data_IF_996056638513
#
_entry.id   IF_996056638513
#
_cell.length_a   1.000
_cell.length_b   1.000
_cell.length_c   1.000
_cell.angle_alpha   90.00
_cell.angle_beta   90.00
_cell.angle_gamma   90.00
#
_symmetry.space_group_name_H-M   'P 1'
#
loop_
_entity.id
_entity.type
_entity.pdbx_description
1 polymer ?
#
# COMPACT_ATOMS: atom_id res chain seq x y z
N UNK A 1 17.53 -18.38 -10.69
CA UNK A 1 18.10 -17.68 -11.62
C UNK A 1 17.44 -18.69 -13.12
N UNK A 2 18.07 -19.56 -13.36
CA UNK A 2 17.15 -20.96 -15.28
C UNK A 2 15.94 -20.75 -14.88
N UNK A 3 15.18 -21.38 -14.24
CA UNK A 3 14.18 -21.55 -13.35
C UNK A 3 13.59 -20.38 -13.72
N UNK A 4 13.82 -18.90 -12.73
CA UNK A 4 12.71 -18.03 -12.79
C UNK A 4 13.15 -17.04 -14.23
N UNK A 5 13.98 -16.92 -15.02
CA UNK A 5 14.34 -16.75 -16.24
C UNK A 5 12.99 -17.50 -17.01
N UNK A 6 12.69 -18.78 -16.97
CA UNK A 6 11.97 -19.56 -17.87
C UNK A 6 10.47 -18.85 -17.82
N UNK A 7 10.20 -18.96 -16.06
CA UNK A 7 8.85 -18.58 -15.80
C UNK A 7 8.67 -16.98 -16.34
N UNK A 8 9.65 -15.87 -15.73
CA UNK A 8 9.21 -14.83 -16.46
C UNK A 8 8.94 -14.87 -17.91
N UNK A 9 9.89 -15.73 -18.98
CA UNK A 9 9.45 -15.90 -20.24
C UNK A 9 8.17 -16.09 -20.69
N UNK A 10 8.22 -17.10 -19.97
CA UNK A 10 6.61 -18.27 -20.16
C UNK A 10 5.50 -16.80 -19.91
N UNK A 11 5.67 -16.28 -18.63
CA UNK A 11 4.59 -15.40 -18.41
C UNK A 11 4.69 -13.79 -19.34
N UNK A 12 5.58 -13.66 -20.08
CA UNK A 12 5.50 -12.55 -21.07
C UNK A 12 5.28 -13.06 -22.80
N UNK A 13 5.71 -13.98 -22.84
CA UNK A 13 4.89 -15.00 -23.95
C UNK A 13 3.03 -15.12 -23.49
N UNK A 14 2.64 -15.25 -22.10
CA UNK A 14 0.99 -15.39 -22.05
C UNK A 14 0.51 -13.86 -22.55
N UNK A 15 0.75 -13.13 -21.34
CA UNK A 15 0.73 -11.66 -21.46
C UNK A 15 0.62 -10.74 -22.80
N UNK A 16 1.71 -11.25 -23.86
CA UNK A 16 1.91 -10.74 -25.20
C UNK A 16 -0.02 -11.57 -25.87
N UNK A 17 0.27 -12.80 -25.79
CA UNK A 17 -0.73 -13.79 -26.67
C UNK A 17 -2.20 -13.42 -25.92
N UNK A 18 -2.11 -13.29 -24.64
CA UNK A 18 -3.30 -12.24 -24.36
C UNK A 18 -4.35 -10.85 -24.76
N UNK A 19 -3.23 -9.84 -24.78
CA UNK A 19 -2.98 -8.56 -25.33
C UNK A 19 -3.27 -8.94 -26.81
N UNK A 20 -3.01 -9.30 -27.63
CA UNK A 20 -3.09 -10.02 -28.97
C UNK A 20 -4.78 -10.16 -29.19
N UNK A 21 -5.50 -11.02 -28.04
CA UNK A 21 -6.74 -11.56 -28.40
C UNK A 21 -7.34 -10.86 -27.57
N UNK A 22 -7.10 -9.61 -26.68
CA UNK A 22 -7.92 -8.40 -26.29
C UNK A 22 -8.04 -7.49 -27.66
N UNK A 23 -7.05 -7.31 -28.29
CA UNK A 23 -7.14 -6.53 -29.18
C UNK A 23 -8.28 -6.78 -30.42
N UNK A 24 -8.02 -7.98 -30.64
CA UNK A 24 -9.31 -9.15 -31.71
C UNK A 24 -10.49 -8.76 -31.04
N UNK A 25 -11.21 -8.91 -29.61
CA UNK A 25 -12.27 -8.97 -29.38
C UNK A 25 -12.52 -7.34 -29.28
N UNK A 26 -11.88 -6.55 -28.63
CA UNK A 26 -11.85 -5.28 -28.73
C UNK A 26 -12.73 -4.66 -30.37
N UNK A 27 -12.02 -5.10 -31.08
CA UNK A 27 -12.02 -4.70 -32.81
C UNK A 27 -13.22 -5.13 -33.19
N UNK A 28 -13.70 -6.29 -32.32
CA UNK A 28 -15.30 -6.98 -33.03
C UNK A 28 -15.95 -6.84 -32.20
N UNK A 29 -15.91 -5.56 -30.74
CA UNK A 29 -16.64 -5.43 -30.35
C UNK A 29 -17.35 -4.03 -30.96
N UNK A 30 -16.54 -3.06 -31.59
CA UNK A 30 -16.60 -1.85 -31.88
C UNK A 30 -17.14 -2.54 -33.12
N UNK A 31 -16.92 -3.54 -34.15
CA UNK A 31 -17.59 -3.48 -35.36
C UNK A 31 -19.06 -4.09 -34.98
N UNK A 32 -19.28 -4.92 -33.71
CA UNK A 32 -20.73 -4.83 -33.40
C UNK A 32 -21.66 -4.09 -33.13
N UNK A 33 -20.81 -2.94 -32.25
CA UNK A 33 -21.63 -1.72 -31.81
C UNK A 33 -21.86 -1.08 -32.97
N UNK A 34 -21.04 -0.44 -34.23
CA UNK A 34 -21.39 0.50 -35.09
C UNK A 34 -22.50 -0.48 -36.07
N UNK A 35 -22.82 -1.48 -36.21
CA UNK A 35 -23.57 -2.28 -36.64
C UNK A 35 -24.86 -2.34 -35.91
N UNK A 36 -24.82 -2.34 -34.85
CA UNK A 36 -26.10 -2.21 -34.28
C UNK A 36 -26.42 -1.06 -33.69
N UNK A 37 -25.82 0.14 -33.84
CA UNK A 37 -25.72 1.65 -33.51
C UNK A 37 -27.09 2.01 -35.10
N UNK A 38 -26.68 1.42 -36.16
CA UNK A 38 -27.38 1.71 -37.42
C UNK A 38 -29.13 1.11 -37.42
N UNK A 39 -28.96 0.29 -36.33
CA UNK A 39 -30.18 -0.61 -36.30
C UNK A 39 -30.96 0.26 -35.19
N UNK A 40 -30.57 0.69 -34.48
CA UNK A 40 -30.44 1.43 -32.84
C UNK A 40 -30.66 2.48 -32.39
N UNK A 41 -31.52 2.92 -32.17
CA UNK A 41 -31.57 4.63 -31.68
C UNK A 41 -31.03 4.87 -30.41
N UNK A 42 -30.65 3.80 -29.59
CA UNK A 42 -29.97 4.07 -28.47
C UNK A 42 -28.83 3.07 -28.47
N UNK A 43 -28.13 3.56 -27.30
CA UNK A 43 -26.56 2.78 -27.31
C UNK A 43 -27.22 1.35 -26.47
N UNK A 44 -26.27 0.37 -26.83
CA UNK A 44 -26.92 -1.43 -26.14
C UNK A 44 -25.70 -2.09 -25.29
N UNK A 45 -25.01 -1.67 -24.04
CA UNK A 45 -24.26 -2.36 -23.70
C UNK A 45 -24.17 -3.79 -24.40
N UNK A 46 -22.98 -3.92 -25.27
CA UNK A 46 -22.71 -5.15 -25.41
C UNK A 46 -21.11 -5.99 -24.42
N UNK A 47 -21.84 -7.05 -23.95
CA UNK A 47 -21.15 -7.92 -22.85
C UNK A 47 -20.02 -9.01 -23.83
N UNK A 48 -18.93 -9.45 -23.77
CA UNK A 48 -18.25 -10.17 -24.69
C UNK A 48 -18.56 -11.87 -23.49
N UNK A 49 -18.90 -12.69 -25.19
CA UNK A 49 -19.10 -13.80 -24.69
C UNK A 49 -17.56 -14.51 -24.52
N UNK A 50 -17.36 -15.37 -23.30
CA UNK A 50 -16.07 -15.74 -22.48
C UNK A 50 -16.31 -17.04 -22.71
N UNK A 51 -15.10 -18.41 -22.71
CA UNK A 51 -14.94 -19.18 -22.76
C UNK A 51 -14.03 -19.32 -21.72
N UNK A 52 -13.99 -20.39 -20.09
CA UNK A 52 -13.11 -20.21 -19.65
C UNK A 52 -12.27 -21.29 -19.81
N UNK A 53 -11.12 -20.91 -19.88
CA UNK A 53 -9.88 -21.84 -20.24
C UNK A 53 -9.37 -22.64 -19.28
N UNK A 54 -9.26 -22.86 -18.37
CA UNK A 54 -9.55 -24.06 -17.02
C UNK A 54 -10.72 -23.65 -16.47
N UNK A 55 -11.92 -24.33 -17.29
CA UNK A 55 -13.30 -24.44 -16.43
C UNK A 55 -12.88 -25.65 -15.72
N UNK A 56 -12.42 -26.39 -14.59
CA UNK A 56 -12.40 -27.19 -14.10
C UNK A 56 -11.83 -26.83 -13.29
N UNK A 57 -10.62 -25.71 -12.99
CA UNK A 57 -9.96 -25.05 -11.92
C UNK A 57 -10.64 -23.95 -11.34
N UNK A 58 -11.01 -23.26 -12.52
CA UNK A 58 -12.31 -22.25 -11.50
C UNK A 58 -13.21 -22.68 -11.37
N UNK A 59 -13.89 -23.79 -11.66
CA UNK A 59 -15.44 -24.55 -10.70
C UNK A 59 -14.60 -25.12 -9.34
N UNK A 60 -13.74 -26.03 -9.09
CA UNK A 60 -13.25 -26.34 -8.23
C UNK A 60 -12.82 -25.05 -7.19
N UNK A 61 -12.49 -24.46 -7.57
CA UNK A 61 -11.75 -22.40 -6.43
C UNK A 61 -13.34 -22.03 -6.42
N UNK A 62 -14.14 -22.26 -6.97
CA UNK A 62 -15.64 -21.27 -6.79
C UNK A 62 -16.32 -22.82 -5.34
N UNK A 63 -16.01 -23.81 -6.01
CA UNK A 63 -16.71 -24.30 -5.10
C UNK A 63 -16.49 -24.48 -3.73
N UNK A 64 -15.53 -23.72 -3.30
CA UNK A 64 -14.59 -23.91 -1.98
C UNK A 64 -14.49 -22.60 -1.46
N UNK A 65 -15.65 -21.56 -1.79
CA UNK A 65 -16.04 -20.33 -1.56
C UNK A 65 -16.29 -20.55 -0.13
N UNK A 66 -17.40 -21.35 0.25
CA UNK A 66 -17.26 -21.09 2.00
C UNK A 66 -16.22 -21.25 2.76
N UNK A 67 -15.43 -22.81 2.55
CA UNK A 67 -14.51 -23.08 3.14
C UNK A 67 -13.18 -22.12 2.73
N UNK A 68 -13.12 -21.29 2.08
CA UNK A 68 -12.23 -19.67 1.68
C UNK A 68 -12.45 -18.72 2.87
N UNK A 69 -13.74 -18.62 3.16
CA UNK A 69 -13.89 -17.97 4.02
C UNK A 69 -14.65 -18.19 4.99
N UNK A 70 -14.80 -19.33 5.70
CA UNK A 70 -14.51 -19.93 7.22
C UNK A 70 -16.09 -20.13 7.70
N UNK A 71 -16.88 -20.08 6.65
CA UNK A 71 -18.29 -20.08 7.09
C UNK A 71 -18.69 -18.66 7.15
N UNK A 72 -18.12 -17.92 6.85
CA UNK A 72 -18.37 -16.32 7.18
C UNK A 72 -18.31 -15.45 5.97
N UNK A 73 -19.76 -15.23 5.14
CA UNK A 73 -19.96 -14.53 3.97
C UNK A 73 -19.59 -12.53 4.57
N UNK A 74 -19.47 -12.66 5.47
CA UNK A 74 -19.19 -11.48 5.90
C UNK A 74 -17.95 -10.44 5.55
N UNK A 75 -17.05 -11.48 5.83
CA UNK A 75 -15.28 -11.62 5.24
C UNK A 75 -15.32 -10.94 3.99
N UNK A 76 -16.08 -11.62 3.11
CA UNK A 76 -15.83 -10.88 1.56
C UNK A 76 -16.55 -9.84 1.45
N UNK A 77 -17.83 -9.62 2.20
CA UNK A 77 -18.36 -8.41 1.80
C UNK A 77 -17.38 -7.63 2.63
N UNK A 78 -17.21 -7.30 4.13
CA UNK A 78 -15.86 -6.69 4.62
C UNK A 78 -14.92 -6.22 3.64
N UNK A 79 -14.10 -7.08 3.04
CA UNK A 79 -12.90 -7.04 1.97
C UNK A 79 -13.57 -6.09 1.00
N UNK A 80 -14.23 -6.20 0.55
CA UNK A 80 -15.04 -5.38 -0.49
C UNK A 80 -14.98 -3.61 -0.01
N UNK A 81 -15.66 -3.52 1.28
CA UNK A 81 -16.04 -2.56 1.83
C UNK A 81 -14.39 -1.86 2.30
N UNK A 82 -13.35 -2.61 2.51
CA UNK A 82 -11.82 -1.86 2.84
C UNK A 82 -10.99 -1.68 1.39
N UNK A 83 -11.16 -2.44 0.34
CA UNK A 83 -10.69 -2.29 -0.43
C UNK A 83 -11.44 -1.21 -1.47
N UNK A 84 -12.35 -0.68 -1.28
CA UNK A 84 -13.44 0.29 -1.48
C UNK A 84 -13.08 1.77 -1.33
N UNK A 85 -12.15 1.49 -0.23
CA UNK A 85 -11.64 3.01 0.70
C UNK A 85 -10.03 3.44 -0.27
N UNK A 86 -9.66 2.36 -1.07
CA UNK A 86 -8.39 2.95 -1.50
C UNK A 86 -8.63 2.48 -3.11
N UNK A 87 -9.19 1.92 -3.73
CA UNK A 87 -9.92 2.07 -5.14
C UNK A 87 -11.16 2.51 -5.31
N UNK A 88 -11.03 3.63 -6.30
CA UNK A 88 -12.40 4.27 -7.25
C UNK A 88 -13.25 2.75 -7.69
N UNK A 89 -12.84 1.97 -8.52
CA UNK A 89 -13.94 1.07 -9.19
C UNK A 89 -14.59 0.26 -8.37
N UNK A 90 -13.54 -0.36 -7.47
CA UNK A 90 -14.23 -0.72 -6.41
C UNK A 90 -15.61 -0.55 -5.50
N UNK A 91 -14.93 1.00 -5.00
CA UNK A 91 -15.53 2.05 -4.47
C UNK A 91 -17.41 2.06 -4.73
N UNK A 92 -17.41 2.25 -6.21
CA UNK A 92 -18.27 2.34 -6.87
C UNK A 92 -19.20 0.92 -7.43
N UNK A 93 -18.59 -0.28 -6.86
CA UNK A 93 -19.34 -1.58 -6.93
C UNK A 93 -19.41 -1.84 -5.45
N UNK A 94 -19.25 -1.40 -4.18
CA UNK A 94 -19.32 -1.06 -2.87
C UNK A 94 -21.07 -0.44 -3.22
N UNK A 95 -20.94 0.77 -3.62
CA UNK A 95 -21.97 1.64 -3.92
C UNK A 95 -22.86 0.62 -4.27
N UNK A 96 -22.91 0.39 -5.42
CA UNK A 96 -23.45 -0.37 -6.54
C UNK A 96 -24.61 -1.74 -5.65
N UNK A 97 -23.57 -2.47 -4.50
CA UNK A 97 -24.50 -3.39 -4.01
C UNK A 97 -24.71 -2.75 -3.10
N UNK A 98 -24.87 -2.04 -2.55
CA UNK A 98 -25.41 -1.50 -1.34
C UNK A 98 -26.43 -0.83 -2.12
N UNK A 99 -26.72 -0.01 -2.52
CA UNK A 99 -27.97 0.50 -3.55
C UNK A 99 -28.65 -0.90 -4.21
N UNK A 100 -28.54 -1.82 -4.94
CA UNK A 100 -28.98 -2.53 -5.08
C UNK A 100 -29.71 -3.53 -4.19
N UNK A 101 -29.38 -3.75 -3.16
CA UNK A 101 -30.16 -4.08 -1.39
C UNK A 101 -30.79 -3.20 -1.33
N UNK A 102 -31.11 -2.13 -1.22
CA UNK A 102 -31.42 -0.90 -0.96
C UNK A 102 -33.52 -0.98 -1.48
N UNK A 103 -33.05 -1.06 -3.03
CA UNK A 103 -33.66 -0.60 -4.13
C UNK A 103 -34.37 -2.30 -4.34
N UNK A 104 -33.78 -3.79 -4.29
CA UNK A 104 -34.56 -4.63 -4.54
C UNK A 104 -35.00 -5.65 -3.30
N UNK A 105 -34.42 -5.39 -1.70
CA UNK A 105 -34.84 -6.02 -0.94
C UNK A 105 -33.79 -7.15 -0.86
N UNK A 106 -33.03 -7.45 -2.02
CA UNK A 106 -32.10 -8.51 -1.87
C UNK A 106 -30.36 -8.20 -1.66
N UNK A 107 -29.82 -9.15 -1.44
CA UNK A 107 -28.63 -8.99 -0.95
C UNK A 107 -27.68 -9.93 -2.05
N UNK A 108 -26.98 -9.34 -3.21
CA UNK A 108 -26.24 -9.80 -4.32
C UNK A 108 -25.62 -11.27 -4.04
N UNK A 109 -25.78 -12.56 -4.37
CA UNK A 109 -24.97 -13.26 -3.77
C UNK A 109 -23.70 -13.60 -4.70
N UNK A 110 -22.76 -13.16 -3.53
CA UNK A 110 -21.28 -12.94 -3.84
C UNK A 110 -20.46 -14.64 -3.42
N UNK A 111 -19.49 -14.45 -4.25
CA UNK A 111 -18.72 -15.63 -4.08
C UNK A 111 -16.96 -15.58 -4.19
N UNK A 112 -16.03 -16.13 -3.63
CA UNK A 112 -14.88 -16.09 -3.86
C UNK A 112 -14.32 -17.37 -4.16
N UNK A 113 -13.37 -17.22 -4.88
CA UNK A 113 -12.77 -18.22 -5.61
C UNK A 113 -10.78 -17.94 -4.97
N UNK A 114 -9.78 -19.21 -5.28
CA UNK A 114 -8.27 -18.90 -5.01
C UNK A 114 -7.79 -19.97 -5.54
N UNK A 115 -6.58 -19.38 -6.43
CA UNK A 115 -6.17 -19.99 -7.37
C UNK A 115 -4.74 -20.19 -6.94
N UNK A 116 -3.66 -21.45 -7.07
CA UNK A 116 -3.86 -22.39 -7.09
C UNK A 116 -5.21 -23.16 -5.79
N UNK A 117 -5.95 -23.99 -5.94
CA UNK A 117 -6.60 -24.78 -5.04
C UNK A 117 -5.33 -25.65 -4.02
N UNK A 118 -5.11 -25.30 -2.70
CA UNK A 118 -4.88 -25.59 -1.60
C UNK A 118 -5.61 -26.03 -0.38
N UNK A 119 -5.51 -27.00 0.45
CA UNK A 119 -5.82 -27.18 1.06
C UNK A 119 -5.77 -26.59 2.52
N UNK A 120 -6.97 -26.10 3.40
CA UNK A 120 -7.12 -25.49 4.72
C UNK A 120 -6.07 -23.96 4.18
N UNK A 121 -6.01 -23.69 3.12
CA UNK A 121 -5.64 -22.00 3.14
C UNK A 121 -6.49 -20.89 2.77
N UNK A 122 -6.14 -20.47 3.95
CA UNK A 122 -7.39 -19.07 3.70
C UNK A 122 -7.19 -18.27 2.34
N UNK A 123 -8.82 -17.43 2.49
CA UNK A 123 -8.67 -16.59 1.14
C UNK A 123 -7.72 -15.53 1.17
N UNK A 124 -6.84 -15.65 0.67
CA UNK A 124 -5.55 -15.04 0.47
C UNK A 124 -5.77 -13.29 1.00
N UNK A 125 -7.16 -12.65 0.38
CA UNK A 125 -7.16 -11.81 0.52
C UNK A 125 -7.76 -10.74 1.88
N UNK A 126 -8.17 -11.80 3.16
CA UNK A 126 -8.49 -11.98 4.15
C UNK A 126 -7.21 -12.02 5.39
N UNK A 127 -6.57 -13.13 4.68
CA UNK A 127 -5.21 -13.73 5.75
C UNK A 127 -4.20 -14.13 4.98
N UNK A 128 -3.22 -14.29 5.43
CA UNK A 128 -1.72 -14.82 4.59
C UNK A 128 -1.80 -16.05 4.49
N UNK A 129 -1.79 -16.69 3.36
CA UNK A 129 -1.42 -17.91 3.09
C UNK A 129 -0.10 -18.63 3.61
N UNK A 130 -0.43 -19.81 3.70
CA UNK A 130 0.62 -20.62 4.61
C UNK A 130 1.97 -20.87 3.88
N UNK A 131 2.58 -20.85 4.49
CA UNK A 131 4.04 -21.17 3.56
C UNK A 131 4.20 -22.80 3.04
N UNK A 132 4.83 -23.02 1.99
CA UNK A 132 4.96 -24.04 1.63
C UNK A 132 6.52 -24.35 1.01
N UNK A 133 7.21 -25.24 1.54
CA UNK A 133 8.73 -25.73 1.28
C UNK A 133 9.54 -23.72 1.75
N UNK A 134 8.96 -23.49 2.87
CA UNK A 134 9.79 -22.10 3.53
C UNK A 134 9.79 -20.72 2.58
N UNK A 135 7.87 -21.29 1.28
CA UNK A 135 8.56 -19.78 1.06
C UNK A 135 6.39 -19.79 0.78
N UNK A 136 5.88 -18.18 0.50
CA UNK A 136 4.94 -18.05 -0.18
C UNK A 136 4.45 -18.16 -1.87
N UNK A 137 4.17 -19.07 -2.44
CA UNK A 137 3.87 -19.12 -3.74
C UNK A 137 2.59 -17.96 -3.63
N UNK A 138 2.80 -17.55 -4.91
CA UNK A 138 1.43 -16.42 -5.73
C UNK A 138 -0.09 -17.23 -5.83
N UNK A 139 -0.93 -16.31 -5.23
CA UNK A 139 -2.48 -16.65 -5.24
C UNK A 139 -3.05 -15.90 -6.36
N UNK A 140 -3.76 -16.03 -7.09
CA UNK A 140 -4.99 -15.38 -7.80
C UNK A 140 -6.00 -15.74 -6.99
N UNK A 141 -6.57 -13.94 -6.26
CA UNK A 141 -7.79 -14.25 -5.60
C UNK A 141 -8.89 -13.46 -6.61
N UNK A 142 -10.20 -13.95 -6.78
CA UNK A 142 -11.38 -13.89 -6.99
C UNK A 142 -12.51 -13.08 -6.58
N UNK A 143 -13.10 -12.53 -6.35
CA UNK A 143 -14.35 -12.03 -6.02
C UNK A 143 -15.24 -11.85 -6.78
N UNK A 144 -16.63 -11.75 -6.84
CA UNK A 144 -17.51 -12.25 -7.52
C UNK A 144 -18.70 -11.83 -7.24
N UNK A 145 -19.67 -11.44 -8.26
CA UNK A 145 -21.23 -11.35 -8.08
C UNK A 145 -21.79 -12.29 -9.43
N UNK A 146 -21.84 -13.32 -8.68
CA UNK A 146 -21.59 -14.74 -9.48
C UNK A 146 -22.96 -15.52 -9.51
N UNK A 147 -23.74 -15.06 -9.19
CA UNK A 147 -25.36 -15.97 -8.68
C UNK A 147 -25.04 -17.38 -9.06
N UNK A 148 -23.76 -18.41 -9.00
CA UNK A 148 -23.27 -19.42 -8.47
C UNK A 148 -23.22 -19.77 -10.24
N UNK A 149 -23.58 -19.26 -11.06
CA UNK A 149 -23.03 -19.62 -12.53
C UNK A 149 -21.53 -19.61 -12.52
N UNK A 150 -20.47 -20.02 -12.14
CA UNK A 150 -18.85 -19.77 -12.09
C UNK A 150 -18.37 -20.90 -11.14
N UNK A 151 -19.68 -21.79 -10.20
CA UNK A 151 -19.51 -22.77 -9.60
C UNK A 151 -19.93 -23.93 -9.97
N UNK A 152 -20.75 -23.49 -11.26
CA UNK A 152 -21.34 -24.60 -12.51
C UNK A 152 -20.55 -24.14 -14.14
N UNK A 153 -19.37 -23.82 -13.62
CA UNK A 153 -18.05 -23.54 -14.98
C UNK A 153 -18.37 -25.12 -15.39
N UNK A 154 -18.18 -25.27 -16.59
CA UNK A 154 -18.12 -26.59 -16.93
C UNK A 154 -17.39 -26.53 -18.32
N UNK A 155 -16.67 -27.35 -19.09
CA UNK A 155 -16.18 -27.30 -20.33
C UNK A 155 -16.81 -27.03 -21.36
N UNK A 156 -16.92 -26.06 -21.88
CA UNK A 156 -17.62 -25.72 -23.46
C UNK A 156 -18.47 -24.67 -23.20
N UNK A 157 -18.85 -24.00 -21.55
CA UNK A 157 -19.82 -23.26 -21.36
C UNK A 157 -19.22 -22.29 -20.97
N UNK A 158 -20.28 -20.96 -22.20
CA UNK A 158 -19.81 -19.78 -22.56
C UNK A 158 -20.75 -18.92 -20.89
N UNK A 159 -19.51 -17.30 -20.69
CA UNK A 159 -19.70 -17.22 -19.97
C UNK A 159 -19.86 -15.52 -20.09
N UNK A 160 -20.64 -14.90 -19.72
CA UNK A 160 -20.50 -13.03 -19.92
C UNK A 160 -20.46 -12.07 -18.44
N UNK A 161 -19.87 -11.09 -18.25
CA UNK A 161 -19.09 -10.38 -17.64
C UNK A 161 -18.81 -9.66 -17.20
N UNK A 162 -18.51 -8.82 -16.17
CA UNK A 162 -17.67 -7.12 -16.41
C UNK A 162 -16.56 -7.54 -15.74
N UNK A 163 -15.28 -7.05 -16.10
CA UNK A 163 -14.22 -7.27 -14.77
C UNK A 163 -13.94 -5.62 -14.13
N UNK A 164 -14.46 -5.47 -12.59
CA UNK A 164 -14.43 -4.25 -12.40
C UNK A 164 -13.28 -3.57 -12.22
N UNK A 165 -11.93 -4.47 -11.51
CA UNK A 165 -11.00 -3.91 -10.93
C UNK A 165 -9.88 -5.07 -11.23
N UNK A 166 -8.66 -4.84 -11.34
CA UNK A 166 -7.64 -5.60 -11.12
C UNK A 166 -6.16 -5.34 -10.61
N UNK A 167 -5.55 -5.70 -9.78
CA UNK A 167 -4.42 -5.28 -8.92
C UNK A 167 -3.23 -6.45 -8.35
N UNK A 168 -1.78 -6.28 -8.47
CA UNK A 168 -1.42 -7.40 -8.10
C UNK A 168 -1.16 -6.64 -6.64
N UNK A 169 -0.76 -7.87 -5.41
CA UNK A 169 -0.30 -7.52 -4.28
C UNK A 169 0.76 -8.07 -3.69
N UNK A 170 1.68 -7.96 -2.89
CA UNK A 170 2.62 -8.27 -2.42
C UNK A 170 2.45 -8.99 -0.81
N UNK A 171 2.23 -10.54 -1.24
CA UNK A 171 2.35 -11.04 0.19
C UNK A 171 3.13 -10.62 1.10
N UNK A 172 3.12 -9.81 2.28
CA UNK A 172 4.45 -9.70 3.42
C UNK A 172 5.03 -10.98 3.59
N UNK A 173 6.29 -10.62 4.14
CA UNK A 173 7.25 -11.52 4.59
C UNK A 173 6.94 -11.51 6.27
N UNK A 174 6.94 -12.96 6.88
CA UNK A 174 6.50 -13.11 7.97
C UNK A 174 7.39 -12.01 9.30
N UNK A 175 8.91 -12.36 8.51
CA UNK A 175 9.78 -11.20 9.25
C UNK A 175 10.36 -9.98 8.44
N UNK A 176 10.19 -9.03 8.94
CA UNK A 176 10.11 -7.40 8.45
C UNK A 176 11.41 -6.71 9.13
N UNK A 177 12.52 -6.51 9.00
CA UNK A 177 13.41 -6.10 9.55
C UNK A 177 13.12 -4.45 9.19
N UNK A 178 11.76 -3.84 10.71
CA UNK A 178 11.63 -2.13 10.38
C UNK A 178 12.22 -1.73 11.36
N UNK A 179 12.22 -0.06 10.46
CA UNK A 179 12.62 1.32 11.69
C UNK A 179 11.50 1.98 11.78
N UNK A 180 11.97 2.11 13.15
CA UNK A 180 10.92 3.62 13.36
C UNK A 180 11.44 4.71 13.69
N UNK A 181 10.19 5.67 13.23
CA UNK A 181 10.97 7.05 12.74
C UNK A 181 9.95 7.99 13.83
N UNK A 182 10.36 8.16 14.81
CA UNK A 182 9.47 8.94 15.54
C UNK A 182 9.92 10.59 15.29
N UNK A 183 8.59 11.03 15.01
CA UNK A 183 8.39 12.60 14.90
C UNK A 183 8.32 13.44 16.45
N UNK A 184 9.25 14.07 17.10
CA UNK A 184 9.36 14.68 18.38
C UNK A 184 9.12 16.17 18.14
N UNK A 185 8.16 16.66 18.20
CA UNK A 185 7.69 18.07 18.02
C UNK A 185 8.26 19.04 19.09
N UNK A 186 9.66 19.20 18.72
CA UNK A 186 10.39 20.11 19.15
C UNK A 186 10.50 21.50 19.19
N UNK A 187 10.78 22.50 20.11
CA UNK A 187 11.32 23.86 20.11
C UNK A 187 10.59 24.72 19.26
N UNK A 188 10.40 25.48 18.89
CA UNK A 188 10.20 26.81 17.58
C UNK A 188 11.79 27.78 17.48
N UNK A 189 12.86 27.01 17.87
CA UNK A 189 14.25 27.85 17.81
C UNK A 189 14.82 26.84 17.25
N UNK A 190 14.70 26.55 15.78
CA UNK A 190 16.18 25.67 15.30
C UNK A 190 16.69 26.65 13.44
N UNK A 191 18.10 26.34 13.64
CA UNK A 191 18.31 26.84 12.17
C UNK A 191 17.24 26.27 11.12
N UNK A 192 17.05 27.20 9.94
CA UNK A 192 16.15 26.37 9.41
C UNK A 192 17.12 25.25 7.73
N UNK A 193 17.16 24.13 8.17
CA UNK A 193 17.96 23.11 7.44
C UNK A 193 19.08 22.43 7.63
N UNK A 194 19.00 21.49 8.43
CA UNK A 194 20.57 21.09 8.86
C UNK A 194 20.03 19.40 8.47
N UNK A 195 21.58 18.94 7.65
CA UNK A 195 21.57 17.54 6.83
C UNK A 195 22.88 16.90 7.48
N UNK A 196 22.43 16.07 8.22
CA UNK A 196 23.91 14.92 8.20
C UNK A 196 24.10 14.43 6.83
N UNK A 197 25.55 14.39 6.68
CA UNK A 197 25.87 14.09 5.68
C UNK A 197 26.87 12.53 6.14
N UNK A 198 26.58 11.43 5.98
CA UNK A 198 27.87 10.45 6.02
C UNK A 198 28.42 10.19 4.99
N UNK A 199 30.03 9.89 5.26
CA UNK A 199 30.41 9.66 4.15
C UNK A 199 31.42 8.70 4.86
N UNK A 200 31.69 7.31 4.03
CA UNK A 200 32.66 6.05 4.33
C UNK A 200 33.82 6.92 4.25
N UNK A 201 34.71 6.12 5.28
CA UNK A 201 36.16 6.29 4.70
C UNK A 201 36.63 5.59 3.03
N UNK A 202 37.88 6.72 2.78
CA UNK A 202 37.76 5.84 1.19
C UNK A 202 38.58 4.49 1.38
N UNK A 203 37.77 3.42 0.19
CA UNK A 203 38.15 2.03 0.30
C UNK A 203 37.26 1.51 1.16
N UNK A 204 36.04 1.79 1.93
CA UNK A 204 35.33 1.21 2.93
C UNK A 204 34.01 1.23 2.17
N UNK A 205 33.11 0.13 2.19
CA UNK A 205 31.74 0.18 1.82
C UNK A 205 30.61 0.87 3.48
N UNK A 206 29.30 1.36 3.07
CA UNK A 206 28.87 1.61 3.78
C UNK A 206 28.23 0.59 4.39
N UNK A 207 28.28 0.38 6.32
CA UNK A 207 27.97 -1.07 6.72
C UNK A 207 27.08 0.15 8.16
N UNK A 208 25.90 -0.88 8.57
CA UNK A 208 24.96 -0.56 9.98
C UNK A 208 25.81 -0.02 10.86
N UNK A 209 26.78 -0.42 11.61
CA UNK A 209 28.01 -0.16 12.31
C UNK A 209 28.30 1.17 12.08
N UNK A 210 29.06 1.64 11.30
CA UNK A 210 29.69 2.97 10.26
C UNK A 210 28.69 4.09 10.22
N UNK A 211 27.15 3.69 10.36
CA UNK A 211 25.89 4.63 10.22
C UNK A 211 25.51 4.99 11.57
N UNK A 212 25.97 3.68 12.66
CA UNK A 212 25.44 3.97 14.15
C UNK A 212 26.39 4.69 14.82
N UNK A 213 27.69 4.34 14.37
CA UNK A 213 28.87 5.16 15.10
C UNK A 213 28.62 6.66 14.94
N UNK A 214 28.36 6.89 13.69
CA UNK A 214 28.56 8.43 12.82
C UNK A 214 27.25 9.01 13.60
N UNK A 215 26.18 8.94 13.75
CA UNK A 215 25.12 9.09 14.58
C UNK A 215 25.56 9.40 15.95
N UNK A 216 25.88 8.49 16.41
CA UNK A 216 26.08 8.61 18.30
C UNK A 216 27.04 9.51 18.13
N UNK A 217 28.06 9.49 17.56
CA UNK A 217 29.44 10.75 17.34
C UNK A 217 28.99 11.98 17.27
N UNK A 218 28.05 12.37 16.34
CA UNK A 218 27.48 13.25 15.95
C UNK A 218 26.31 14.29 16.91
N UNK A 219 25.44 12.79 17.83
CA UNK A 219 24.58 13.38 19.18
C UNK A 219 25.83 13.69 20.12
N UNK A 220 26.89 13.29 20.53
CA UNK A 220 27.57 13.90 21.14
C UNK A 220 28.69 14.94 21.06
N UNK A 221 28.74 15.38 19.92
CA UNK A 221 29.25 17.02 18.99
C UNK A 221 28.08 17.74 19.61
N UNK A 222 26.76 17.25 19.04
CA UNK A 222 26.16 18.41 19.22
C UNK A 222 25.60 18.60 20.51
N UNK A 223 25.46 17.82 21.76
CA UNK A 223 25.51 17.96 23.39
C UNK A 223 27.21 19.15 23.57
N UNK A 224 28.21 18.79 22.98
CA UNK A 224 29.52 19.63 22.95
C UNK A 224 28.54 21.04 22.45
N UNK A 225 28.54 20.94 21.14
CA UNK A 225 28.13 22.32 21.07
C UNK A 225 27.34 23.00 21.74
N UNK A 226 26.21 22.40 22.79
CA UNK A 226 25.33 23.34 23.52
C UNK A 226 26.06 24.01 24.82
N UNK A 227 27.39 23.64 24.63
CA UNK A 227 27.90 24.10 25.91
C UNK A 227 28.21 25.79 25.90
N UNK A 228 27.40 26.44 26.84
CA UNK A 228 27.32 27.98 27.12
C UNK A 228 28.79 28.15 27.65
N UNK A 229 29.69 29.28 27.78
CA UNK A 229 30.72 30.28 28.44
C UNK A 229 30.36 29.95 29.79
N UNK A 230 29.13 30.25 30.54
CA UNK A 230 28.47 30.15 31.56
C UNK A 230 28.97 28.79 32.72
N UNK A 231 28.55 27.39 31.49
CA UNK A 231 28.90 26.45 31.87
C UNK A 231 30.31 25.86 32.34
N UNK A 232 31.34 26.66 31.56
CA UNK A 232 32.94 26.52 31.63
C UNK A 232 33.12 27.77 32.54
N UNK A 233 33.11 27.27 33.66
CA UNK A 233 33.68 28.19 34.83
C UNK A 233 35.27 27.75 35.03
N UNK A 234 35.61 29.46 34.37
CA UNK A 234 37.21 29.37 34.63
C UNK A 234 37.90 30.09 33.24
N UNK A 235 36.85 28.86 32.62
CA UNK A 235 37.86 28.96 30.98
C UNK A 235 37.16 29.85 29.84
N UNK A 236 35.37 29.88 30.49
CA UNK A 236 34.47 30.70 29.38
C UNK A 236 35.31 32.28 28.97
N UNK A 237 36.26 32.84 29.24
CA UNK A 237 37.19 34.06 28.95
C UNK A 237 38.17 33.49 27.65
N UNK A 238 38.32 32.34 27.23
CA UNK A 238 38.95 31.55 26.56
C UNK A 238 38.48 31.58 25.40
N UNK A 239 36.89 31.38 24.83
CA UNK A 239 36.42 30.71 23.84
C UNK A 239 36.38 31.21 22.92
N UNK A 240 36.52 31.65 21.62
CA UNK A 240 35.89 32.09 20.59
C UNK A 240 35.23 33.32 20.32
N UNK A 241 35.39 34.72 19.96
CA UNK A 241 35.27 35.97 20.05
C UNK A 241 33.48 35.64 19.58
N UNK A 242 32.88 34.87 19.06
CA UNK A 242 31.81 34.76 19.11
C UNK A 242 30.61 35.30 20.04
N UNK A 243 31.26 34.83 20.80
CA UNK A 243 30.19 35.47 22.28
C UNK A 243 30.25 36.15 22.55
N UNK A 244 29.87 37.27 22.74
CA UNK A 244 30.22 38.90 23.42
C UNK A 244 30.69 38.65 24.77
N UNK A 245 31.59 39.17 25.23
CA UNK A 245 31.90 39.96 26.64
C UNK A 245 30.79 40.37 27.09
N UNK A 246 30.75 39.44 28.22
CA UNK A 246 29.89 39.99 29.34
C UNK A 246 30.65 40.93 29.96
N UNK A 247 29.89 41.97 30.10
CA UNK A 247 30.54 43.38 30.72
C UNK A 247 29.48 42.96 32.09
N UNK A 248 30.40 42.37 33.20
CA UNK A 248 29.52 42.68 34.66
C UNK A 248 28.85 44.39 34.85
N UNK A 249 27.61 44.55 34.28
CA UNK A 249 27.08 45.56 34.94
C UNK A 249 27.16 45.52 36.64
N UNK A 250 28.03 46.19 37.11
CA UNK A 250 28.28 46.41 39.15
C UNK A 250 27.13 45.95 39.73
N UNK A 251 26.99 46.04 40.87
CA UNK A 251 25.88 45.89 41.53
C UNK A 251 25.02 46.99 41.48
N UNK A 252 24.31 47.02 40.79
CA UNK A 252 22.90 48.45 41.06
C UNK A 252 22.20 48.29 42.08
N UNK A 253 23.15 49.68 42.99
CA UNK A 253 22.60 50.28 44.29
C UNK A 253 21.11 50.92 43.71
N UNK A 254 20.11 50.67 44.38
CA UNK A 254 18.90 51.31 44.19
C UNK A 254 18.74 52.72 43.83
N UNK A 255 18.68 53.58 43.44
CA UNK A 255 18.66 55.27 43.50
C UNK A 255 17.04 54.99 43.80
N UNK A 256 16.64 55.31 44.72
CA UNK A 256 15.58 55.82 45.61
C UNK A 256 15.29 57.68 45.18
N UNK A 257 14.56 57.82 44.32
CA UNK A 257 13.75 59.28 43.89
C UNK A 257 12.67 58.99 43.75
N UNK A 258 12.32 60.07 45.28
CA UNK A 258 10.66 60.37 45.48
C UNK A 258 10.66 61.63 44.76
N UNK A 259 8.98 61.96 44.67
CA UNK A 259 8.55 63.16 43.66
C UNK A 259 8.16 62.90 42.59
N UNK A 260 7.32 63.35 42.06
CA UNK A 260 6.12 64.13 42.79
C UNK A 260 5.23 64.19 41.63
N UNK A 261 3.52 64.37 41.73
CA UNK A 261 2.80 64.57 40.38
C UNK A 261 1.87 64.88 40.67
N UNK A 262 0.78 66.09 41.96
CA UNK A 262 -0.59 66.43 41.45
C UNK A 262 -0.53 67.43 40.46
N UNK A 263 -1.79 67.57 39.32
CA UNK A 263 -2.19 68.71 39.07
C UNK A 263 -1.89 68.90 37.52
#
# INVERSE_FOLDING_TARGET
>A
EARERLAAHASASLDEGLAARAGELEARRELAEERLASLLEFPLPLLPRCVVADAGAVESAFARSDALLDGDPAKATGWLGQIAKVRPDAAKLDALTTHAELIADRSPSLAVAQLPVVADDPWAAVAAPKLRDGAREGRLCLWALDHGGLARARAGKTFTGLVVDSFTEQIPSDEVLTGVAMHFDAPSSRPPQTMLLITPPAGQTYDFDLVLDTLQQTLELAKLRAVDPDALTGYGHHVPAIYPRRVDAGPQTPTDDDEGGQG
#
